data_IF_389049960822
#
_entry.id   IF_389049960822
#
_cell.length_a   1.000
_cell.length_b   1.000
_cell.length_c   1.000
_cell.angle_alpha   90.00
_cell.angle_beta   90.00
_cell.angle_gamma   90.00
#
_symmetry.space_group_name_H-M   'P 1'
#
loop_
_entity.id
_entity.type
_entity.pdbx_description
1 polymer ?
#
# COMPACT_ATOMS: atom_id res chain seq x y z
N UNK A 1 -45.71 63.37 16.05
CA UNK A 1 -44.90 62.73 17.07
C UNK A 1 -44.47 61.06 16.62
N UNK A 2 -43.35 61.11 16.04
CA UNK A 2 -42.97 60.11 15.44
C UNK A 2 -43.02 58.88 16.45
N UNK A 3 -43.06 57.36 15.97
CA UNK A 3 -43.58 56.06 16.50
C UNK A 3 -42.35 55.06 15.71
N UNK A 4 -41.60 55.14 16.19
CA UNK A 4 -39.99 54.43 15.52
C UNK A 4 -40.63 52.90 15.66
N UNK A 5 -40.58 52.63 14.44
CA UNK A 5 -40.64 51.12 13.73
C UNK A 5 -39.35 50.38 14.18
N UNK A 6 -39.34 49.40 14.72
CA UNK A 6 -38.30 48.64 15.46
C UNK A 6 -37.92 47.78 14.52
N UNK A 7 -37.02 47.83 14.01
CA UNK A 7 -35.97 46.95 12.96
C UNK A 7 -34.92 45.69 13.58
N UNK A 8 -35.82 44.57 13.84
CA UNK A 8 -34.80 43.35 14.73
C UNK A 8 -33.83 42.80 13.50
N UNK A 9 -32.30 43.32 13.65
CA UNK A 9 -31.90 42.60 12.95
C UNK A 9 -31.56 41.30 13.63
N UNK A 10 -31.62 40.46 12.64
CA UNK A 10 -31.12 38.91 12.95
C UNK A 10 -30.38 38.56 12.13
N UNK A 11 -29.02 38.93 13.23
CA UNK A 11 -27.72 38.42 13.07
C UNK A 11 -27.25 36.56 13.33
N UNK A 12 -27.67 36.26 11.80
CA UNK A 12 -26.76 34.78 11.67
C UNK A 12 -25.51 34.76 11.90
N UNK A 13 -25.56 33.75 12.91
CA UNK A 13 -24.38 33.63 13.41
C UNK A 13 -23.65 32.09 12.65
N UNK A 14 -22.95 32.35 11.66
CA UNK A 14 -22.47 31.12 10.81
C UNK A 14 -21.48 30.54 11.66
N UNK A 15 -21.91 29.45 12.61
CA UNK A 15 -21.30 28.46 13.21
C UNK A 15 -20.02 27.20 12.44
N UNK A 16 -18.97 28.30 12.02
CA UNK A 16 -18.12 26.88 10.73
C UNK A 16 -18.10 25.86 12.23
N UNK A 17 -19.09 25.14 11.80
CA UNK A 17 -18.32 23.57 12.82
C UNK A 17 -17.49 23.09 11.25
N UNK A 18 -16.11 23.28 11.70
CA UNK A 18 -14.93 22.66 11.36
C UNK A 18 -15.44 20.96 11.41
N UNK A 19 -15.76 19.88 10.81
CA UNK A 19 -16.13 18.70 10.77
C UNK A 19 -15.20 17.95 10.67
N UNK A 20 -14.08 17.73 12.06
CA UNK A 20 -13.63 16.90 12.00
C UNK A 20 -14.11 15.38 11.70
N UNK A 21 -12.87 14.86 10.84
CA UNK A 21 -13.47 13.99 10.27
C UNK A 21 -12.71 12.39 11.32
N UNK A 22 -13.69 11.82 11.58
CA UNK A 22 -13.60 10.36 12.65
C UNK A 22 -13.33 9.24 11.74
N UNK A 23 -12.58 9.53 10.74
CA UNK A 23 -11.65 8.05 10.59
C UNK A 23 -11.08 7.13 10.57
N UNK A 24 -12.30 6.45 11.46
CA UNK A 24 -11.73 5.03 12.73
C UNK A 24 -10.85 4.26 11.23
N UNK A 25 -10.00 3.85 11.00
CA UNK A 25 -9.68 2.59 10.20
C UNK A 25 -9.20 1.71 11.01
N UNK A 26 -9.62 0.36 10.48
CA UNK A 26 -10.02 -0.21 11.95
C UNK A 26 -8.93 -1.79 12.10
N UNK A 27 -8.21 -1.87 11.26
CA UNK A 27 -6.92 -2.92 10.77
C UNK A 27 -5.98 -2.68 9.78
N UNK A 28 -4.91 -3.19 10.51
CA UNK A 28 -3.87 -2.41 9.35
C UNK A 28 -2.37 -2.80 9.53
N UNK A 29 -1.20 -2.78 8.74
CA UNK A 29 -0.08 -3.49 8.82
C UNK A 29 0.67 -2.47 8.03
N UNK A 30 2.01 -1.97 8.93
CA UNK A 30 2.83 -1.83 8.23
C UNK A 30 4.27 -2.66 7.80
N UNK A 31 5.13 -2.91 7.46
CA UNK A 31 6.11 -4.49 7.21
C UNK A 31 7.08 -3.80 6.21
N UNK A 32 8.24 -4.21 6.48
CA UNK A 32 9.73 -4.12 5.72
C UNK A 32 10.25 -5.11 5.53
N UNK A 33 10.62 -5.56 4.41
CA UNK A 33 11.59 -6.80 4.11
C UNK A 33 13.07 -6.15 4.68
N UNK A 34 13.74 -6.76 5.36
CA UNK A 34 14.87 -6.40 5.18
C UNK A 34 16.32 -6.91 4.20
N UNK A 35 15.65 -7.69 3.48
CA UNK A 35 16.93 -8.40 2.43
C UNK A 35 16.34 -7.65 1.35
N UNK A 36 15.06 -7.60 0.63
CA UNK A 36 15.06 -6.72 -0.31
C UNK A 36 14.82 -4.95 -0.23
N UNK A 37 14.76 -4.93 0.93
CA UNK A 37 14.43 -3.09 1.11
C UNK A 37 12.93 -2.84 0.50
N UNK A 38 12.11 -3.63 0.44
CA UNK A 38 10.56 -3.30 0.32
C UNK A 38 10.13 -2.99 1.57
N UNK A 39 9.39 -2.12 1.47
CA UNK A 39 8.66 -1.21 2.45
C UNK A 39 7.08 -1.28 1.87
N UNK A 40 6.16 -1.45 2.81
CA UNK A 40 4.57 -1.98 2.12
C UNK A 40 4.21 -1.36 3.56
N UNK A 41 2.39 -1.58 2.96
CA UNK A 41 1.31 -0.89 4.33
C UNK A 41 0.11 -1.95 3.48
N UNK A 42 -0.73 -1.98 4.30
CA UNK A 42 -2.13 -2.65 3.78
C UNK A 42 -2.59 -2.37 4.65
N UNK A 43 -3.95 -1.92 4.73
CA UNK A 43 -5.43 -2.01 5.08
C UNK A 43 -6.78 -1.90 4.99
N UNK A 44 -7.69 -2.22 5.51
CA UNK A 44 -8.86 -1.81 5.45
C UNK A 44 -10.09 -1.30 6.87
N UNK A 45 -11.20 -1.11 6.01
CA UNK A 45 -12.54 -0.18 7.11
C UNK A 45 -13.07 -0.27 6.77
N UNK A 46 -14.45 -0.09 7.24
CA UNK A 46 -16.13 0.14 6.95
C UNK A 46 -16.25 1.69 7.70
N UNK A 47 -15.31 2.44 7.16
CA UNK A 47 -15.89 3.89 6.54
C UNK A 47 -16.08 4.27 5.06
N UNK A 48 -17.39 4.38 4.75
CA UNK A 48 -17.95 4.27 3.50
C UNK A 48 -17.00 5.88 2.91
N UNK A 49 -15.61 5.59 1.93
CA UNK A 49 -15.23 7.10 1.69
C UNK A 49 -16.04 7.51 0.83
N UNK A 50 -16.95 6.59 -0.06
CA UNK A 50 -17.89 7.72 -1.02
C UNK A 50 -18.30 8.74 -0.44
N UNK A 51 -18.48 8.53 0.76
CA UNK A 51 -18.82 9.56 1.54
C UNK A 51 -17.73 11.29 1.79
N UNK A 52 -16.66 10.75 1.38
CA UNK A 52 -15.02 11.30 1.39
C UNK A 52 -14.15 11.69 0.28
N UNK A 53 -14.77 12.29 -1.17
CA UNK A 53 -14.02 12.20 -1.79
C UNK A 53 -12.34 12.58 -2.20
N UNK A 54 -12.15 13.51 -1.02
CA UNK A 54 -10.84 14.22 -0.81
C UNK A 54 -10.10 13.02 -0.54
N UNK A 55 -10.23 11.76 -0.32
CA UNK A 55 -9.27 10.86 0.45
C UNK A 55 -9.31 9.06 -0.46
N UNK A 56 -8.26 8.96 -1.08
CA UNK A 56 -7.55 7.99 -1.41
C UNK A 56 -7.53 6.46 -0.72
N UNK A 57 -8.36 5.53 -1.09
CA UNK A 57 -8.23 4.15 -0.21
C UNK A 57 -7.21 3.99 0.67
N UNK A 58 -5.83 4.48 0.48
CA UNK A 58 -4.59 4.14 1.13
C UNK A 58 -4.23 5.23 2.03
N UNK A 59 -4.62 6.39 2.01
CA UNK A 59 -4.43 7.33 2.96
C UNK A 59 -4.08 7.46 4.29
N UNK A 60 -4.04 6.61 4.83
CA UNK A 60 -3.62 6.05 6.29
C UNK A 60 -1.93 5.90 6.36
N UNK A 61 -1.87 5.37 5.26
CA UNK A 61 -0.29 4.92 4.91
C UNK A 61 0.86 6.01 4.35
N UNK A 62 2.15 5.81 4.41
CA UNK A 62 3.07 6.22 3.67
C UNK A 62 4.00 5.43 3.63
N UNK A 63 5.04 4.90 2.92
CA UNK A 63 6.06 4.18 2.33
C UNK A 63 7.31 5.40 1.77
N UNK A 64 7.95 5.15 3.02
CA UNK A 64 9.68 5.72 2.11
C UNK A 64 10.21 4.58 1.68
N UNK A 65 10.28 4.80 0.31
CA UNK A 65 10.95 3.42 -0.64
C UNK A 65 13.02 3.47 0.55
N UNK A 66 12.82 2.02 0.71
CA UNK A 66 14.07 1.43 1.24
C UNK A 66 14.64 2.07 2.95
N UNK A 67 13.34 2.94 3.42
CA UNK A 67 14.00 2.99 4.88
C UNK A 67 12.43 2.37 5.70
N UNK A 68 11.27 2.84 5.26
CA UNK A 68 10.40 2.10 6.46
C UNK A 68 9.19 2.83 5.96
N UNK A 69 7.78 2.00 6.59
CA UNK A 69 6.31 2.42 6.26
C UNK A 69 5.96 3.07 7.11
N UNK A 70 4.92 3.93 7.27
CA UNK A 70 3.89 4.18 8.73
C UNK A 70 2.53 4.31 8.34
N UNK A 71 1.69 4.10 9.37
CA UNK A 71 0.18 3.92 9.18
C UNK A 71 -0.30 5.00 10.18
N UNK A 72 -0.95 5.39 10.33
CA UNK A 72 -1.64 6.39 11.32
C UNK A 72 -3.47 6.16 10.86
N UNK A 73 -4.15 6.17 11.89
CA UNK A 73 -5.47 5.51 12.35
C UNK A 73 -6.53 6.46 13.48
N UNK A 74 -7.89 5.81 13.49
CA UNK A 74 -8.32 5.68 14.42
C UNK A 74 -9.00 6.98 14.39
N UNK A 75 -9.20 8.24 15.23
CA UNK A 75 -9.21 9.49 15.38
C UNK A 75 -8.11 10.24 13.97
N UNK A 76 -8.10 9.48 12.99
CA UNK A 76 -6.79 10.49 11.92
C UNK A 76 -6.84 11.84 11.94
N UNK A 77 -5.31 12.11 11.96
CA UNK A 77 -5.28 13.57 11.86
C UNK A 77 -4.00 13.82 10.87
N UNK A 78 -4.35 14.53 9.09
CA UNK A 78 -3.45 14.49 8.43
C UNK A 78 -2.14 15.02 8.83
N UNK A 79 -2.44 16.09 9.49
CA UNK A 79 -1.14 16.80 9.78
C UNK A 79 -0.35 16.14 10.91
N UNK A 80 -0.68 15.10 11.95
CA UNK A 80 -0.13 14.22 12.50
C UNK A 80 0.72 13.06 11.89
N UNK A 81 -0.04 12.13 10.34
CA UNK A 81 0.94 11.97 9.72
C UNK A 81 1.74 12.74 8.98
N UNK A 82 1.39 13.78 8.16
CA UNK A 82 2.75 14.74 7.91
C UNK A 82 3.74 15.35 8.82
N UNK A 83 3.18 15.06 10.09
CA UNK A 83 4.59 15.49 11.25
C UNK A 83 5.12 14.12 10.92
N UNK A 84 4.50 12.65 11.34
CA UNK A 84 5.48 11.20 11.19
C UNK A 84 6.33 11.77 9.91
N UNK A 85 5.70 11.52 8.76
CA UNK A 85 6.92 11.62 7.78
C UNK A 85 8.05 12.64 8.03
N UNK A 86 7.96 13.89 8.52
CA UNK A 86 9.20 14.87 8.63
C UNK A 86 9.83 14.11 9.87
N UNK A 87 9.54 13.54 10.62
CA UNK A 87 10.41 12.84 11.61
C UNK A 87 11.23 11.39 10.95
N UNK A 88 10.17 10.63 10.02
CA UNK A 88 11.12 9.31 9.44
C UNK A 88 12.25 10.13 8.37
N UNK A 89 11.97 11.30 7.70
CA UNK A 89 12.90 12.08 6.88
C UNK A 89 13.85 12.87 7.99
N UNK A 90 14.31 13.13 9.24
CA UNK A 90 15.15 13.52 9.71
C UNK A 90 15.90 12.34 10.38
N UNK A 91 15.44 11.39 10.01
CA UNK A 91 15.92 9.60 10.73
C UNK A 91 15.64 9.28 12.23
N UNK A 92 14.34 9.74 12.48
CA UNK A 92 14.02 8.98 13.65
C UNK A 92 13.58 7.58 14.02
N UNK A 93 13.87 7.06 14.54
CA UNK A 93 13.57 5.79 14.80
C UNK A 93 11.91 5.41 14.98
N UNK A 94 11.66 4.53 14.98
CA UNK A 94 9.86 4.03 14.96
C UNK A 94 9.69 4.85 16.00
N UNK A 95 9.84 3.99 17.35
CA UNK A 95 10.43 4.66 19.30
C UNK A 95 10.28 6.07 19.12
N UNK A 96 11.09 6.67 18.38
CA UNK A 96 11.70 7.69 18.62
C UNK A 96 10.08 8.70 17.61
N UNK A 97 9.91 8.70 16.47
CA UNK A 97 8.86 8.94 15.90
C UNK A 97 6.89 8.49 16.75
N UNK A 98 6.73 7.93 17.31
CA UNK A 98 6.13 7.60 18.17
C UNK A 98 5.74 8.46 19.22
N UNK A 99 7.49 8.32 20.49
CA UNK A 99 6.92 9.53 21.37
C UNK A 99 6.94 10.92 21.19
N UNK A 100 7.63 11.45 19.89
CA UNK A 100 7.51 12.78 19.35
C UNK A 100 5.44 12.97 19.00
N UNK A 101 5.51 11.88 18.42
CA UNK A 101 3.85 12.16 17.96
C UNK A 101 2.84 11.98 19.21
N UNK A 102 3.39 11.41 20.08
CA UNK A 102 2.63 11.29 21.53
C UNK A 102 2.67 12.59 22.12
N UNK A 103 3.68 13.21 22.60
CA UNK A 103 3.92 14.06 23.36
C UNK A 103 3.66 15.71 22.34
N UNK A 104 3.69 15.65 20.77
CA UNK A 104 2.96 16.79 20.08
C UNK A 104 2.02 16.39 19.46
N UNK A 105 1.09 16.28 19.78
CA UNK A 105 -0.17 15.86 18.60
C UNK A 105 -0.94 16.71 18.69
N UNK A 106 -1.22 17.08 17.50
CA UNK A 106 -1.93 18.53 17.28
C UNK A 106 -2.95 18.86 17.67
N UNK A 107 -3.73 18.43 18.20
CA UNK A 107 -5.17 18.50 19.35
C UNK A 107 -4.32 18.26 20.78
N UNK A 108 -3.52 17.94 21.16
CA UNK A 108 -3.12 17.47 22.88
C UNK A 108 -4.22 16.17 22.93
N UNK A 109 -4.29 15.17 21.92
CA UNK A 109 -5.04 14.35 22.28
C UNK A 109 -4.77 12.76 21.76
N UNK A 110 -3.42 12.22 22.20
CA UNK A 110 -2.43 10.85 21.86
C UNK A 110 -3.21 10.07 22.36
N UNK A 111 -4.07 9.63 23.15
CA UNK A 111 -5.41 8.69 23.98
C UNK A 111 -6.52 8.52 22.69
N UNK A 112 -6.60 9.42 21.86
CA UNK A 112 -7.47 9.38 20.52
C UNK A 112 -6.82 8.49 19.52
N UNK A 113 -5.52 8.71 19.10
CA UNK A 113 -4.79 8.04 18.27
C UNK A 113 -4.21 6.78 18.21
N UNK A 114 -4.16 6.11 16.82
CA UNK A 114 -3.42 5.32 16.71
C UNK A 114 -2.51 5.17 15.60
N UNK A 115 -1.14 4.65 15.83
CA UNK A 115 0.04 5.06 15.05
C UNK A 115 1.01 3.42 15.14
N UNK A 116 1.70 3.29 14.01
CA UNK A 116 2.03 1.72 13.16
C UNK A 116 3.38 2.23 12.40
N UNK A 117 4.60 1.99 13.10
CA UNK A 117 5.59 2.54 12.18
C UNK A 117 6.69 1.49 12.10
N UNK A 118 7.02 1.34 10.98
CA UNK A 118 8.30 0.24 10.73
C UNK A 118 9.38 0.95 9.78
N UNK A 119 10.82 0.72 10.25
CA UNK A 119 12.00 1.17 9.44
C UNK A 119 12.91 0.04 9.68
N UNK A 120 13.80 0.39 9.06
CA UNK A 120 15.42 0.26 8.75
C UNK A 120 16.58 1.05 9.66
N UNK A 121 16.72 0.52 10.62
CA UNK A 121 17.64 1.52 11.34
C UNK A 121 18.83 0.85 11.39
N UNK A 122 19.66 1.62 10.34
CA UNK A 122 21.44 1.27 10.48
C UNK A 122 20.96 0.01 9.60
N UNK A 123 20.05 -0.56 8.84
CA UNK A 123 20.00 -2.00 8.11
C UNK A 123 19.32 -3.04 8.74
N UNK A 124 19.16 -2.81 10.25
CA UNK A 124 17.63 -3.53 10.73
C UNK A 124 16.83 -3.13 10.73
N UNK A 125 15.57 -4.27 11.36
CA UNK A 125 14.10 -3.25 10.96
C UNK A 125 13.93 -3.45 12.50
N UNK A 126 13.48 -2.00 12.86
CA UNK A 126 12.81 -1.70 13.83
C UNK A 126 11.14 -1.59 14.24
N UNK A 127 10.51 -1.80 15.17
CA UNK A 127 8.56 -1.58 14.81
C UNK A 127 8.23 -0.90 16.31
N UNK A 128 7.83 0.04 16.16
CA UNK A 128 6.93 0.84 16.94
C UNK A 128 5.33 1.06 16.55
N UNK A 129 4.94 1.59 17.82
CA UNK A 129 3.65 1.30 17.61
C UNK A 129 2.52 1.69 19.05
N UNK A 130 1.57 3.07 18.87
CA UNK A 130 0.95 3.44 19.87
C UNK A 130 -0.52 3.18 19.60
N UNK A 131 -1.16 2.66 20.84
CA UNK A 131 -2.93 2.51 20.81
C UNK A 131 -3.24 3.54 21.79
N UNK A 132 -4.04 4.64 21.76
CA UNK A 132 -4.14 5.14 23.00
C UNK A 132 -5.48 4.98 23.37
N UNK A 133 -5.69 4.80 24.77
CA UNK A 133 -6.69 4.47 25.68
C UNK A 133 -7.62 4.79 25.86
N UNK A 134 -8.49 6.37 24.82
CA UNK A 134 -9.27 6.42 24.18
C UNK A 134 -10.07 5.94 22.88
N UNK A 135 -9.52 5.13 21.95
CA UNK A 135 -9.99 4.37 20.70
C UNK A 135 -10.22 3.50 21.13
N UNK A 136 -11.74 3.38 20.07
CA UNK A 136 -13.07 2.71 20.23
C UNK A 136 -12.68 1.13 20.45
N UNK A 137 -13.00 0.93 21.66
CA UNK A 137 -13.21 -0.98 21.47
C UNK A 137 -13.60 -2.07 20.60
N UNK A 138 -12.96 -2.98 20.43
CA UNK A 138 -11.99 -3.64 21.10
C UNK A 138 -10.61 -3.08 20.25
N UNK A 139 -9.31 -2.59 20.55
CA UNK A 139 -8.47 -1.75 20.40
C UNK A 139 -7.00 -2.73 21.03
N UNK A 140 -6.22 -2.88 19.95
CA UNK A 140 -4.64 -3.44 20.20
C UNK A 140 -3.84 -2.57 18.91
N UNK A 141 -2.65 -2.93 19.24
CA UNK A 141 -1.35 -3.09 18.22
C UNK A 141 -0.63 -4.63 18.40
N UNK A 142 -0.52 -5.62 17.62
CA UNK A 142 1.24 -6.02 17.85
C UNK A 142 2.38 -5.55 17.02
N UNK A 143 3.67 -5.85 17.51
CA UNK A 143 4.54 -5.71 17.13
C UNK A 143 4.97 -7.09 16.62
N UNK A 144 5.84 -6.89 15.40
CA UNK A 144 7.18 -7.79 15.29
C UNK A 144 8.36 -7.03 14.55
N UNK A 145 9.33 -8.37 14.52
CA UNK A 145 10.60 -7.27 14.33
C UNK A 145 10.69 -6.82 13.00
N UNK A 146 9.85 -6.96 12.66
CA UNK A 146 9.88 -6.00 10.50
C UNK A 146 8.48 -5.42 10.58
N UNK A 147 7.31 -5.41 11.24
CA UNK A 147 6.28 -5.26 11.11
C UNK A 147 5.52 -4.53 12.56
N UNK A 148 4.33 -3.42 12.10
CA UNK A 148 3.45 -3.30 13.36
C UNK A 148 1.98 -3.50 12.54
N UNK A 149 1.02 -4.37 13.33
CA UNK A 149 -0.40 -4.52 13.19
C UNK A 149 -1.00 -3.59 13.94
N UNK A 150 -2.28 -3.20 14.10
CA UNK A 150 -2.84 -2.40 14.44
C UNK A 150 -4.23 -1.88 14.13
N UNK A 151 -5.30 -2.47 15.38
CA UNK A 151 -6.73 -1.74 14.96
C UNK A 151 -7.57 -1.38 15.95
N UNK A 152 -8.79 -0.96 15.80
CA UNK A 152 -9.43 -0.45 16.79
C UNK A 152 -11.10 -0.90 16.15
N UNK A 153 -11.84 -0.51 17.01
CA UNK A 153 -13.57 -1.01 16.57
C UNK A 153 -13.40 -2.52 16.19
N UNK A 154 -12.47 -3.44 16.59
CA UNK A 154 -12.59 -4.64 16.34
C UNK A 154 -13.17 -5.67 17.04
N UNK A 155 -13.63 -6.91 16.21
CA UNK A 155 -14.38 -8.34 16.75
C UNK A 155 -14.06 -8.51 18.04
N UNK A 156 -12.63 -8.20 17.96
CA UNK A 156 -12.03 -8.77 18.80
C UNK A 156 -10.11 -8.91 18.55
N UNK A 157 -9.53 -9.58 19.60
CA UNK A 157 -7.92 -9.35 19.37
C UNK A 157 -7.63 -10.87 18.34
N UNK A 158 -8.35 -11.64 18.18
CA UNK A 158 -8.80 -12.66 16.80
C UNK A 158 -8.04 -11.95 15.61
N UNK A 159 -8.83 -11.09 15.28
CA UNK A 159 -8.37 -10.14 14.02
C UNK A 159 -7.18 -10.12 13.74
N UNK A 160 -6.31 -9.50 14.90
CA UNK A 160 -5.20 -9.07 14.93
C UNK A 160 -3.96 -10.37 14.79
N UNK A 161 -4.23 -11.18 15.66
CA UNK A 161 -4.20 -13.11 15.77
C UNK A 161 -3.86 -13.64 14.48
N UNK A 162 -4.86 -13.81 14.05
CA UNK A 162 -5.49 -14.26 12.43
C UNK A 162 -4.61 -13.15 11.41
N UNK A 163 -4.72 -11.99 11.69
CA UNK A 163 -3.61 -11.45 10.51
C UNK A 163 -2.05 -11.60 10.88
N UNK A 164 -1.50 -12.02 11.37
CA UNK A 164 -0.11 -11.98 12.00
C UNK A 164 0.64 -13.24 11.81
N UNK A 165 -0.66 -14.36 12.45
CA UNK A 165 -0.56 -15.59 11.98
C UNK A 165 -0.13 -16.18 10.26
N UNK A 166 -1.04 -15.48 9.75
CA UNK A 166 -1.16 -15.64 8.17
C UNK A 166 0.19 -14.67 7.71
N UNK A 167 -0.03 -13.19 8.29
CA UNK A 167 1.55 -12.94 7.89
C UNK A 167 2.90 -13.60 7.74
N UNK A 168 2.86 -14.58 9.07
CA UNK A 168 4.21 -15.05 9.52
C UNK A 168 4.55 -16.66 8.40
N UNK A 169 3.41 -16.93 7.99
CA UNK A 169 3.36 -18.90 7.41
C UNK A 169 3.49 -17.99 6.00
N UNK A 170 3.02 -16.99 5.57
CA UNK A 170 3.15 -16.42 4.04
C UNK A 170 3.75 -17.13 3.48
N UNK A 171 4.18 -17.60 2.36
CA UNK A 171 5.53 -17.47 1.83
C UNK A 171 5.55 -16.48 0.35
N UNK A 172 6.40 -16.10 -0.53
CA UNK A 172 6.42 -15.06 -1.31
C UNK A 172 7.15 -13.92 -1.02
N UNK A 173 6.95 -12.58 -1.72
CA UNK A 173 7.39 -11.47 -1.54
C UNK A 173 7.14 -10.61 -0.35
N UNK A 174 6.91 -9.27 0.05
CA UNK A 174 6.18 -8.60 0.85
C UNK A 174 4.83 -8.68 0.30
N UNK A 175 4.58 -8.35 -0.85
CA UNK A 175 3.44 -8.19 -1.25
C UNK A 175 2.11 -9.13 -0.88
N UNK A 176 2.61 -10.73 -0.97
CA UNK A 176 2.40 -12.01 -0.70
C UNK A 176 1.79 -11.85 0.77
N UNK A 177 2.61 -11.38 1.65
CA UNK A 177 2.62 -11.26 3.10
C UNK A 177 1.77 -10.62 3.42
N UNK A 178 2.05 -9.06 3.02
CA UNK A 178 0.33 -8.40 3.04
C UNK A 178 -1.03 -8.57 2.87
N UNK A 179 -0.87 -9.43 1.75
CA UNK A 179 -2.54 -9.93 1.06
C UNK A 179 -2.71 -11.09 2.19
N UNK A 180 -2.31 -11.96 2.30
CA UNK A 180 -1.94 -13.09 3.69
C UNK A 180 -2.46 -12.28 4.98
N UNK A 181 -1.62 -11.25 5.43
CA UNK A 181 -2.40 -10.33 6.79
C UNK A 181 -3.48 -10.26 6.33
N UNK A 182 -4.52 -9.71 5.32
CA UNK A 182 -6.10 -8.94 5.20
C UNK A 182 -6.41 -10.00 4.96
N UNK A 183 -6.20 -11.19 4.68
CA UNK A 183 -6.96 -12.62 4.55
C UNK A 183 -7.20 -13.16 5.84
N UNK A 184 -6.55 -12.88 6.61
CA UNK A 184 -6.00 -13.07 8.21
C UNK A 184 -7.43 -12.53 9.12
N UNK A 185 -7.58 -10.67 8.57
CA UNK A 185 -9.10 -10.19 8.96
C UNK A 185 -9.90 -10.56 8.41
N UNK A 186 -10.12 -10.87 7.23
CA UNK A 186 -11.27 -11.61 6.34
C UNK A 186 -12.10 -12.35 7.22
N UNK A 187 -13.66 -11.75 7.86
CA UNK A 187 -13.99 -12.03 8.55
C UNK A 187 -15.43 -10.81 8.85
N UNK A 188 -16.96 -11.76 8.88
CA UNK A 188 -17.76 -10.59 9.15
C UNK A 188 -17.40 -9.86 10.69
N UNK A 189 -17.91 -8.69 10.38
CA UNK A 189 -18.12 -7.90 11.37
C UNK A 189 -16.27 -7.79 12.11
N UNK A 190 -15.22 -7.77 11.14
CA UNK A 190 -14.01 -7.60 11.77
C UNK A 190 -13.56 -6.06 12.15
N UNK A 191 -14.11 -5.29 11.21
CA UNK A 191 -14.63 -4.24 11.45
C UNK A 191 -16.58 -4.05 11.81
N UNK A 192 -16.49 -3.98 13.62
CA UNK A 192 -17.55 -4.27 13.86
C UNK A 192 -19.15 -3.61 13.16
N UNK A 193 -18.36 -2.35 12.32
CA UNK A 193 -19.53 -1.79 12.15
C UNK A 193 -20.25 -2.14 10.60
N UNK A 194 -19.01 -3.16 10.74
CA UNK A 194 -19.61 -3.92 9.07
C UNK A 194 -20.54 -5.03 9.10
N UNK A 195 -20.65 -5.47 10.67
CA UNK A 195 -21.36 -6.69 11.06
C UNK A 195 -22.59 -6.83 10.37
N UNK A 196 -23.00 -5.64 10.02
CA UNK A 196 -24.82 -6.02 10.04
C UNK A 196 -24.87 -5.71 8.10
N UNK A 197 -23.81 -5.01 7.46
CA UNK A 197 -23.21 -5.05 6.51
C UNK A 197 -22.79 -7.21 5.72
N UNK A 198 -22.46 -8.07 6.75
CA UNK A 198 -22.19 -8.87 6.38
C UNK A 198 -20.61 -8.90 5.68
N UNK A 199 -19.96 -7.96 6.16
CA UNK A 199 -18.65 -7.63 5.42
C UNK A 199 -17.25 -7.72 6.44
N UNK A 200 -16.37 -7.61 6.24
CA UNK A 200 -15.65 -7.64 6.99
C UNK A 200 -15.21 -5.41 7.29
N UNK A 201 -15.00 -5.50 6.25
CA UNK A 201 -14.83 -3.79 5.75
C UNK A 201 -15.64 -3.09 4.39
N UNK A 202 -15.71 -1.99 4.11
CA UNK A 202 -16.30 -1.32 2.92
C UNK A 202 -15.28 -1.05 2.08
N UNK A 203 -13.23 -0.78 2.35
CA UNK A 203 -12.83 -0.72 1.50
C UNK A 203 -11.52 -1.70 1.93
N UNK A 204 -10.58 -1.89 0.80
CA UNK A 204 -9.14 -2.40 1.42
C UNK A 204 -8.27 -2.27 0.10
N UNK A 205 -6.87 -1.94 0.68
CA UNK A 205 -5.74 -1.73 -0.30
C UNK A 205 -4.45 -2.28 0.56
N UNK A 206 -3.61 -2.60 -0.69
CA UNK A 206 -2.30 -3.17 -0.11
C UNK A 206 -1.61 -1.93 -1.47
N UNK A 207 -0.13 -1.81 -0.65
CA UNK A 207 0.95 -0.61 -1.49
C UNK A 207 2.29 -1.85 -0.92
N UNK A 208 3.23 -1.81 -1.95
CA UNK A 208 4.91 -1.83 -1.54
C UNK A 208 5.35 -0.62 -2.32
N UNK A 209 6.54 -0.21 -2.10
CA UNK A 209 7.59 0.48 -2.82
C UNK A 209 8.89 -0.24 -2.89
N UNK A 210 9.26 -0.42 -3.46
CA UNK A 210 10.70 -0.92 -3.95
C UNK A 210 11.84 0.14 -3.48
N UNK A 211 13.14 -0.03 -3.28
CA UNK A 211 13.78 1.02 -2.57
C UNK A 211 14.27 2.20 -3.94
N UNK A 212 14.09 1.48 -5.11
CA UNK A 212 14.59 2.65 -6.41
C UNK A 212 12.71 3.78 -6.73
N UNK A 213 12.00 3.06 -5.89
CA UNK A 213 10.46 4.25 -6.03
C UNK A 213 10.79 5.22 -5.59
N UNK A 214 10.14 6.52 -6.04
CA UNK A 214 9.62 7.78 -5.63
C UNK A 214 8.88 7.46 -4.60
N UNK A 215 8.89 8.34 -3.55
CA UNK A 215 8.17 8.71 -2.09
C UNK A 215 6.98 9.49 -3.18
N UNK A 216 5.76 8.53 -2.54
CA UNK A 216 4.20 8.75 -2.54
C UNK A 216 4.17 8.25 -3.68
N UNK A 217 5.09 7.31 -4.65
CA UNK A 217 4.88 6.96 -6.01
C UNK A 217 4.82 5.29 -5.88
N UNK A 218 4.26 4.33 -5.16
CA UNK A 218 4.97 3.41 -5.16
C UNK A 218 4.56 2.35 -6.80
N UNK A 219 5.41 1.26 -7.07
CA UNK A 219 5.12 0.52 -7.94
C UNK A 219 4.34 -0.75 -8.05
N UNK A 220 3.56 -0.74 -6.78
CA UNK A 220 2.94 -2.04 -6.69
C UNK A 220 1.58 -0.92 -5.82
N UNK A 221 0.60 -0.73 -5.76
CA UNK A 221 -0.74 -0.28 -5.20
C UNK A 221 -2.11 -0.96 -6.40
N UNK A 222 -2.54 -1.69 -5.23
CA UNK A 222 -4.43 -2.07 -5.01
C UNK A 222 -4.78 -1.56 -4.21
N UNK A 223 -6.15 -0.92 -4.60
CA UNK A 223 -7.34 -0.95 -3.63
C UNK A 223 -8.63 -1.62 -4.24
N UNK A 224 -9.65 -1.39 -3.50
CA UNK A 224 -10.97 -1.72 -3.61
C UNK A 224 -11.69 -0.95 -2.50
N UNK A 225 -12.93 -0.22 -3.13
CA UNK A 225 -13.96 0.91 -2.36
C UNK A 225 -15.13 0.01 -2.68
N UNK A 226 -16.04 -0.36 -2.24
CA UNK A 226 -17.75 -0.63 -2.08
C UNK A 226 -18.34 0.14 -1.32
N UNK A 227 -19.69 0.31 -1.47
CA UNK A 227 -20.79 1.10 -0.95
C UNK A 227 -21.10 0.11 0.32
N UNK A 228 -21.78 1.32 1.06
CA UNK A 228 -22.42 0.41 2.57
C UNK A 228 -23.50 -0.63 1.59
N UNK A 229 -24.32 -1.27 2.18
CA UNK A 229 -25.19 -2.65 1.76
C UNK A 229 -24.90 -2.84 0.64
N UNK A 230 -23.96 -2.74 0.08
CA UNK A 230 -23.85 -3.84 -1.44
C UNK A 230 -23.59 -5.52 -0.98
N UNK A 231 -22.83 -5.85 0.24
CA UNK A 231 -22.46 -7.26 0.76
C UNK A 231 -21.65 -7.93 -0.17
N UNK A 232 -20.54 -6.76 -0.58
CA UNK A 232 -19.39 -7.51 -1.26
C UNK A 232 -18.55 -6.98 -0.06
N UNK A 233 -16.96 -8.29 -0.11
CA UNK A 233 -16.54 -8.07 0.60
C UNK A 233 -15.17 -7.86 -0.42
N UNK A 234 -14.79 -6.52 0.28
CA UNK A 234 -13.84 -6.12 -0.34
C UNK A 234 -12.22 -6.86 -0.59
N UNK A 235 -11.57 -7.66 0.70
CA UNK A 235 -10.94 -8.12 0.66
C UNK A 235 -10.70 -9.20 -0.74
N UNK A 236 -12.12 -10.02 -0.37
CA UNK A 236 -12.43 -10.91 -1.62
C UNK A 236 -11.77 -9.86 -3.02
N UNK A 237 -12.47 -9.07 -3.19
CA UNK A 237 -12.32 -8.52 -4.74
C UNK A 237 -10.67 -7.58 -4.70
N UNK A 238 -10.35 -7.12 -3.68
CA UNK A 238 -8.95 -7.26 -3.97
C UNK A 238 -7.63 -8.32 -3.69
N UNK A 239 -8.53 -9.42 -3.62
CA UNK A 239 -7.28 -10.79 -4.22
C UNK A 239 -7.63 -11.11 -5.45
N UNK A 240 -8.70 -11.11 -5.90
CA UNK A 240 -9.23 -11.39 -7.16
C UNK A 240 -8.04 -10.04 -8.45
N UNK A 241 -8.05 -8.60 -7.85
CA UNK A 241 -7.36 -7.77 -8.40
C UNK A 241 -5.65 -8.23 -8.06
N UNK A 242 -5.36 -8.56 -7.04
CA UNK A 242 -3.88 -9.24 -6.51
C UNK A 242 -2.99 -10.50 -7.67
N UNK A 243 -4.23 -11.71 -7.69
CA UNK A 243 -3.88 -12.63 -8.38
C UNK A 243 -3.22 -12.24 -10.04
N UNK A 244 -4.33 -11.52 -10.80
CA UNK A 244 -4.17 -11.12 -11.94
C UNK A 244 -2.34 -10.63 -12.03
N UNK A 245 -1.64 -10.24 -10.79
CA UNK A 245 -0.41 -9.09 -11.28
C UNK A 245 0.49 -9.69 -9.82
N UNK A 246 0.47 -10.46 -9.40
CA UNK A 246 1.50 -10.93 -8.35
C UNK A 246 1.33 -12.56 -8.36
N UNK A 247 2.25 -13.42 -7.99
CA UNK A 247 2.35 -14.80 -8.10
C UNK A 247 2.71 -15.54 -6.95
N UNK A 248 2.08 -15.14 -5.59
CA UNK A 248 3.10 -16.21 -4.63
C UNK A 248 3.36 -17.47 -4.42
N UNK A 249 3.31 -18.24 -5.22
CA UNK A 249 3.60 -19.57 -5.79
C UNK A 249 5.19 -19.68 -5.76
N UNK A 250 5.71 -18.67 -6.45
CA UNK A 250 7.17 -18.65 -6.83
C UNK A 250 7.95 -17.98 -5.37
N UNK A 251 8.87 -18.51 -4.44
CA UNK A 251 9.95 -18.00 -4.18
C UNK A 251 10.98 -17.72 -4.89
N UNK A 252 10.99 -16.54 -5.32
CA UNK A 252 11.93 -15.63 -5.42
C UNK A 252 13.20 -15.60 -4.96
N UNK A 253 13.98 -17.05 -4.74
CA UNK A 253 15.14 -17.08 -4.59
C UNK A 253 15.43 -15.81 -5.09
N UNK A 254 16.12 -14.30 -4.56
CA UNK A 254 17.45 -13.52 -5.34
C UNK A 254 18.14 -14.24 -6.04
N UNK A 255 17.55 -13.81 -7.61
CA UNK A 255 18.41 -13.71 -8.62
C UNK A 255 19.17 -12.68 -8.71
N UNK A 256 20.48 -12.27 -8.44
CA UNK A 256 21.19 -10.90 -8.66
C UNK A 256 20.59 -10.05 -8.93
N UNK A 257 20.60 -9.01 -8.12
CA UNK A 257 20.53 -7.38 -8.72
C UNK A 257 21.06 -6.38 -9.75
N UNK A 258 22.32 -6.95 -9.28
CA UNK A 258 23.30 -6.53 -10.52
C UNK A 258 23.18 -6.89 -11.92
N UNK A 259 22.43 -7.84 -12.49
CA UNK A 259 21.94 -7.96 -13.97
C UNK A 259 21.19 -7.40 -14.28
N UNK A 260 19.68 -6.96 -13.25
CA UNK A 260 18.73 -6.77 -13.79
C UNK A 260 18.43 -5.24 -13.94
N UNK A 261 19.82 -4.57 -13.78
CA UNK A 261 19.73 -2.85 -14.02
C UNK A 261 20.30 -2.65 -15.76
N UNK A 262 20.72 -4.01 -16.03
CA UNK A 262 21.56 -3.68 -17.43
C UNK A 262 20.50 -2.91 -18.57
N UNK A 263 19.18 -3.80 -18.47
CA UNK A 263 18.40 -3.66 -19.48
C UNK A 263 16.89 -2.34 -19.27
N UNK A 264 16.43 -1.58 -20.03
CA UNK A 264 15.93 -0.36 -19.25
C UNK A 264 14.46 -1.32 -21.16
N UNK A 265 13.74 -1.32 -20.15
CA UNK A 265 12.31 -1.99 -21.12
C UNK A 265 11.23 -0.55 -21.04
N UNK A 266 10.83 -0.27 -21.93
CA UNK A 266 10.06 0.96 -21.92
C UNK A 266 9.03 1.18 -22.80
N UNK A 267 8.24 2.43 -22.84
CA UNK A 267 7.08 2.30 -21.74
C UNK A 267 6.60 1.06 -20.85
N UNK A 268 5.99 0.80 -19.42
CA UNK A 268 5.78 0.34 -19.24
C UNK A 268 4.79 0.57 -17.95
N UNK A 269 3.46 0.41 -18.49
CA UNK A 269 2.76 0.07 -19.37
C UNK A 269 2.82 0.71 -20.75
N UNK A 270 2.76 -0.36 -21.73
CA UNK A 270 2.76 -0.11 -22.89
C UNK A 270 1.42 0.18 -23.84
N UNK A 271 1.91 0.70 -25.09
CA UNK A 271 0.46 0.95 -25.97
C UNK A 271 0.71 -0.06 -27.45
N UNK A 272 1.37 1.03 -28.06
CA UNK A 272 2.08 0.68 -29.69
C UNK A 272 3.41 0.22 -29.38
N UNK A 273 4.08 0.54 -28.96
CA UNK A 273 5.48 0.71 -29.00
C UNK A 273 6.25 0.02 -27.57
N UNK A 274 7.06 -0.95 -27.50
CA UNK A 274 7.86 -1.29 -26.63
C UNK A 274 9.45 -0.98 -26.83
N UNK A 275 10.07 -0.89 -26.23
CA UNK A 275 11.67 -0.35 -26.80
C UNK A 275 12.51 -1.31 -25.76
N UNK A 276 13.34 -1.81 -25.73
CA UNK A 276 14.62 -3.02 -25.11
C UNK A 276 15.67 -1.66 -25.41
N UNK A 277 16.46 -1.47 -24.38
CA UNK A 277 17.65 -0.38 -24.33
C UNK A 277 18.86 -1.19 -23.35
N UNK A 278 20.13 -1.58 -23.97
CA UNK A 278 21.52 -2.14 -23.44
C UNK A 278 22.11 -1.36 -22.62
N UNK A 279 21.96 -0.09 -21.12
CA UNK A 279 21.82 0.64 -20.83
C UNK A 279 23.98 0.44 -20.57
N UNK A 280 24.63 -0.60 -21.02
CA UNK A 280 25.69 -0.20 -21.07
C UNK A 280 26.38 -0.60 -22.31
N UNK A 281 25.78 -0.53 -23.55
CA UNK A 281 25.83 -0.40 -24.62
C UNK A 281 26.48 -1.22 -25.51
N UNK A 282 26.84 -2.57 -24.99
CA UNK A 282 27.73 -3.71 -24.99
C UNK A 282 27.38 -3.83 -26.71
N UNK A 283 28.54 -3.83 -27.57
CA UNK A 283 28.75 -4.17 -28.83
C UNK A 283 27.81 -6.02 -28.85
N UNK A 284 28.08 -6.53 -28.23
CA UNK A 284 27.79 -8.05 -28.26
C UNK A 284 26.10 -8.10 -28.62
N UNK A 285 26.02 -9.01 -29.29
CA UNK A 285 24.35 -10.11 -29.83
C UNK A 285 23.87 -10.69 -28.55
N UNK A 286 23.01 -10.26 -28.37
CA UNK A 286 21.20 -10.80 -27.59
C UNK A 286 20.39 -11.25 -28.23
N UNK A 287 19.95 -12.22 -27.24
CA UNK A 287 18.78 -13.08 -27.58
C UNK A 287 17.69 -12.37 -27.00
N UNK A 288 16.05 -12.25 -27.54
CA UNK A 288 15.35 -11.81 -26.93
C UNK A 288 13.95 -12.14 -27.14
N UNK A 289 13.43 -13.13 -26.59
CA UNK A 289 11.84 -13.38 -26.76
C UNK A 289 10.98 -12.68 -26.19
N UNK A 290 9.51 -12.44 -26.82
CA UNK A 290 8.22 -12.17 -25.72
C UNK A 290 7.32 -12.62 -26.26
N UNK A 291 6.98 -13.54 -25.13
CA UNK A 291 5.67 -13.66 -25.32
C UNK A 291 4.78 -13.71 -24.35
N UNK A 292 2.88 -14.09 -24.76
CA UNK A 292 1.94 -14.00 -23.82
C UNK A 292 1.70 -14.63 -22.82
N UNK A 293 1.25 -14.61 -21.39
CA UNK A 293 0.51 -15.28 -20.59
C UNK A 293 0.16 -17.23 -21.01
N UNK A 294 -0.12 -17.18 -22.19
CA UNK A 294 -0.64 -18.39 -22.95
C UNK A 294 0.72 -19.18 -23.53
N UNK A 295 1.86 -18.51 -23.62
CA UNK A 295 2.70 -19.01 -23.82
C UNK A 295 3.41 -18.64 -25.02
N UNK A 296 2.51 -18.06 -26.07
CA UNK A 296 1.98 -17.69 -27.75
C UNK A 296 3.60 -16.91 -27.26
N UNK A 297 4.36 -16.89 -28.26
CA UNK A 297 5.37 -16.48 -29.25
C UNK A 297 4.74 -15.22 -30.05
N UNK A 298 5.16 -13.78 -29.50
CA UNK A 298 5.00 -12.51 -29.89
C UNK A 298 6.31 -12.25 -30.68
N UNK A 299 7.03 -12.01 -30.45
CA UNK A 299 8.48 -12.27 -30.58
C UNK A 299 9.81 -12.85 -30.43
N UNK A 300 10.69 -13.10 -31.51
CA UNK A 300 11.89 -13.60 -30.88
C UNK A 300 12.73 -13.33 -31.76
N UNK A 301 14.03 -13.19 -31.51
CA UNK A 301 15.23 -12.41 -32.46
C UNK A 301 16.23 -12.09 -31.79
N UNK A 302 17.43 -11.54 -31.98
CA UNK A 302 18.44 -10.38 -31.34
C UNK A 302 18.59 -9.21 -31.57
N UNK A 303 19.05 -8.26 -30.49
CA UNK A 303 19.59 -6.97 -30.77
C UNK A 303 21.18 -6.67 -30.06
N UNK A 304 21.93 -5.64 -30.53
CA UNK A 304 22.90 -5.34 -29.87
C UNK A 304 22.73 -3.74 -28.43
N UNK A 305 22.46 -2.71 -29.39
CA UNK A 305 22.66 -1.63 -28.12
C UNK A 305 20.75 -1.60 -27.75
N UNK A 306 19.61 -1.59 -28.91
CA UNK A 306 18.62 -0.94 -28.70
C UNK A 306 17.34 -1.91 -29.72
N UNK A 307 16.13 -2.37 -29.44
CA UNK A 307 15.62 -2.72 -30.06
C UNK A 307 14.02 -1.80 -30.15
N UNK A 308 13.10 -1.96 -31.03
CA UNK A 308 11.96 -1.72 -31.16
C UNK A 308 10.93 -2.30 -31.47
N UNK A 309 10.09 -2.80 -30.69
CA UNK A 309 8.86 -4.08 -30.88
C UNK A 309 7.43 -3.20 -31.40
N UNK A 310 6.91 -3.22 -32.19
CA UNK A 310 5.63 -2.95 -32.54
C UNK A 310 4.56 -3.97 -31.62
N UNK A 311 3.37 -3.31 -30.69
CA UNK A 311 2.90 -4.12 -29.93
C UNK A 311 1.34 -3.63 -30.08
N UNK A 312 1.25 -2.41 -31.14
CA UNK A 312 -0.41 -2.63 -31.66
C UNK A 312 -0.99 -3.26 -32.01
N UNK A 313 -0.95 -4.14 -32.79
CA UNK A 313 -1.46 -5.80 -33.12
C UNK A 313 -1.55 -6.60 -31.83
N UNK A 314 -1.12 -6.49 -31.03
CA UNK A 314 -1.48 -7.34 -29.81
C UNK A 314 -2.40 -7.22 -28.94
N UNK A 315 -3.16 -8.43 -28.22
CA UNK A 315 -3.93 -7.78 -27.17
C UNK A 315 -3.79 -7.19 -26.20
N UNK A 316 -4.55 -5.79 -25.51
CA UNK A 316 -4.60 -5.98 -24.01
C UNK A 316 -4.18 -7.05 -23.13
N UNK A 317 -3.31 -6.93 -22.05
CA UNK A 317 -2.52 -8.24 -21.41
C UNK A 317 -0.96 -7.50 -20.81
N UNK A 318 -0.61 -9.44 -20.25
CA UNK A 318 0.82 -9.10 -19.81
C UNK A 318 1.41 -9.77 -20.94
N UNK A 319 2.50 -9.43 -21.28
CA UNK A 319 3.63 -10.03 -21.62
C UNK A 319 5.01 -10.45 -20.94
N UNK A 320 5.26 -11.28 -21.28
CA UNK A 320 7.02 -11.46 -20.32
C UNK A 320 7.80 -11.43 -21.74
N UNK A 321 9.08 -10.53 -21.40
CA UNK A 321 10.36 -10.45 -22.45
C UNK A 321 11.38 -11.44 -21.56
N UNK A 322 11.82 -12.26 -21.76
CA UNK A 322 13.17 -13.01 -21.91
C UNK A 322 14.45 -12.06 -22.62
N UNK A 323 15.08 -12.04 -22.04
CA UNK A 323 16.81 -11.58 -22.85
C UNK A 323 17.97 -12.25 -22.36
N UNK A 324 18.67 -12.80 -23.22
CA UNK A 324 19.71 -13.79 -23.14
C UNK A 324 20.90 -13.62 -23.32
N UNK A 325 22.06 -12.80 -22.46
CA UNK A 325 23.01 -12.66 -22.55
C UNK A 325 24.16 -13.68 -21.99
N UNK A 326 25.19 -13.81 -22.76
CA UNK A 326 26.30 -14.63 -22.41
C UNK A 326 25.45 -15.77 -21.15
N UNK A 327 24.69 -16.90 -21.48
CA UNK A 327 24.12 -18.00 -20.54
C UNK A 327 23.04 -17.40 -19.48
N UNK A 328 23.16 -15.92 -19.45
CA UNK A 328 22.01 -15.22 -18.19
C UNK A 328 21.06 -15.09 -19.11
N UNK A 329 19.80 -15.29 -18.25
CA UNK A 329 18.72 -14.97 -18.99
C UNK A 329 17.97 -14.36 -17.99
N UNK A 330 17.25 -12.90 -18.44
CA UNK A 330 16.64 -11.82 -17.71
C UNK A 330 15.01 -12.03 -18.43
N UNK A 331 14.33 -12.08 -17.20
CA UNK A 331 12.68 -11.64 -17.64
C UNK A 331 12.41 -10.66 -16.84
N UNK A 332 11.41 -10.16 -17.65
CA UNK A 332 10.63 -8.46 -17.21
C UNK A 332 9.22 -8.71 -18.03
N UNK A 333 8.33 -8.59 -16.76
CA UNK A 333 6.79 -8.10 -17.32
C UNK A 333 6.84 -6.88 -17.79
N UNK A 334 5.77 -7.23 -19.02
CA UNK A 334 5.46 -5.52 -19.63
C UNK A 334 3.66 -5.68 -20.00
N UNK A 335 3.18 -4.99 -19.05
CA UNK A 335 1.33 -4.69 -19.46
C UNK A 335 1.27 -3.86 -20.83
N UNK A 336 0.57 -4.48 -21.43
CA UNK A 336 -0.30 -3.82 -22.64
C UNK A 336 -1.85 -3.41 -22.26
N UNK A 337 -1.98 -2.19 -22.41
CA UNK A 337 -3.37 -1.28 -22.02
C UNK A 337 -4.17 -1.25 -23.30
N UNK A 338 -3.89 -1.35 -24.53
CA UNK A 338 -4.96 -1.25 -25.44
C UNK A 338 -4.10 -1.73 -26.39
#
# INVERSE_FOLDING_TARGET
>A
MKKITQLTLLLSIFIFSSSFIRSQDTFSIVAVDSITGEVGSAGASCVDLFNWPGYSDDFLGELFPGVGAINTQAYYNPTNQANARNRMNLGDTPEEIITWLIENDVNNQPQLRQYGIVALVNGSPESAAHTGVQTDDYKNHILGPNYSMQGNILLGQVVLDSMEARFLNAEGDLACKLMAALQGAKMVGADSRCADNGTSSLFAFIKVAQPSDVFGSPSFLLSVRTHDDTGIEPIDSLQVLFDEVVDCSNSTTSINSDIEENFRIYPNPCYDLLKIEDQEKRNASKKIMIQNMMGQLIYDGEFKESLQINMRQQLPGIYLVSIIDNDITIVRRIIKLR
#
